data_IF_467210076840
#
_entry.id   IF_467210076840
#
_cell.length_a   1.000
_cell.length_b   1.000
_cell.length_c   1.000
_cell.angle_alpha   90.00
_cell.angle_beta   90.00
_cell.angle_gamma   90.00
#
_symmetry.space_group_name_H-M   'P 1'
#
loop_
_entity.id
_entity.type
_entity.pdbx_description
1 polymer ?
#
# COMPACT_ATOMS: atom_id res chain seq x y z
N UNK A 1 0.52 -3.01 -9.88
CA UNK A 1 0.08 -3.97 -10.99
C UNK A 1 1.13 -4.86 -11.30
N UNK A 2 0.69 -5.98 -10.69
CA UNK A 2 1.92 -7.01 -11.37
C UNK A 2 0.93 -7.58 -12.77
N UNK A 3 2.05 -7.95 -13.79
CA UNK A 3 1.82 -8.05 -14.66
C UNK A 3 1.38 -7.33 -16.24
N UNK A 4 1.64 -5.96 -15.49
CA UNK A 4 0.97 -5.07 -16.48
C UNK A 4 2.30 -4.09 -17.60
N UNK A 5 3.20 -3.68 -16.82
CA UNK A 5 4.38 -2.71 -16.74
C UNK A 5 5.57 -3.48 -17.35
N UNK A 6 6.02 -3.13 -17.90
CA UNK A 6 7.61 -3.81 -18.83
C UNK A 6 9.17 -2.20 -18.74
N UNK A 7 9.54 -2.10 -17.79
CA UNK A 7 10.16 -1.11 -17.75
C UNK A 7 11.78 -0.89 -18.94
N UNK A 8 11.99 -2.44 -19.68
CA UNK A 8 12.78 -2.46 -20.38
C UNK A 8 13.78 -3.54 -19.57
N UNK A 9 14.96 -4.10 -20.44
CA UNK A 9 15.95 -4.82 -19.60
C UNK A 9 17.21 -4.52 -18.70
N UNK A 10 16.80 -3.39 -18.78
CA UNK A 10 18.41 -2.36 -17.91
C UNK A 10 17.84 -2.25 -16.60
N UNK A 11 16.36 -3.00 -16.25
CA UNK A 11 15.47 -2.92 -15.10
C UNK A 11 15.52 -4.58 -14.58
N UNK A 12 16.47 -5.22 -15.00
CA UNK A 12 16.08 -6.91 -14.93
C UNK A 12 17.08 -6.95 -13.65
N UNK A 13 16.82 -7.22 -12.72
CA UNK A 13 17.89 -7.82 -11.06
C UNK A 13 17.57 -9.35 -10.99
N UNK A 14 18.66 -9.27 -10.14
CA UNK A 14 18.64 -11.19 -9.56
C UNK A 14 17.94 -10.90 -8.00
N UNK A 15 16.69 -11.89 -8.01
CA UNK A 15 15.95 -12.27 -6.42
C UNK A 15 16.10 -13.25 -6.22
N UNK A 16 16.42 -13.46 -4.89
CA UNK A 16 16.63 -14.39 -4.06
C UNK A 16 17.68 -15.50 -4.15
N UNK A 17 17.78 -16.48 -3.45
CA UNK A 17 18.85 -17.77 -4.13
C UNK A 17 20.13 -16.79 -3.15
N UNK A 18 20.97 -17.67 -3.78
CA UNK A 18 22.15 -17.47 -2.97
C UNK A 18 23.24 -16.87 -3.35
N UNK A 19 23.82 -15.54 -2.75
CA UNK A 19 24.28 -14.64 -3.10
C UNK A 19 25.97 -14.89 -3.68
N UNK A 20 26.33 -15.84 -3.52
CA UNK A 20 27.62 -15.97 -3.78
C UNK A 20 27.89 -17.18 -4.78
N UNK A 21 26.57 -17.62 -5.38
CA UNK A 21 26.07 -18.56 -6.59
C UNK A 21 26.59 -17.87 -7.99
N UNK A 22 27.62 -18.39 -8.47
CA UNK A 22 28.03 -18.61 -9.78
C UNK A 22 26.67 -17.69 -11.23
N UNK A 23 25.45 -18.45 -10.18
CA UNK A 23 24.20 -19.02 -11.44
C UNK A 23 24.22 -19.39 -12.30
N UNK A 24 22.83 -20.07 -13.00
CA UNK A 24 23.33 -20.93 -14.42
C UNK A 24 21.57 -20.66 -15.07
N UNK A 25 21.57 -19.93 -15.50
CA UNK A 25 20.31 -19.30 -16.18
C UNK A 25 19.24 -20.46 -17.03
N UNK A 26 18.15 -20.68 -16.73
CA UNK A 26 17.76 -21.41 -17.34
C UNK A 26 16.42 -20.29 -17.47
N UNK A 27 16.42 -19.98 -19.10
CA UNK A 27 14.76 -19.25 -19.13
C UNK A 27 13.73 -20.06 -19.84
N UNK A 28 12.29 -19.89 -18.69
CA UNK A 28 11.23 -19.97 -19.47
C UNK A 28 10.46 -18.41 -20.32
N UNK A 29 9.95 -19.11 -21.31
CA UNK A 29 8.84 -18.53 -22.38
C UNK A 29 7.48 -18.26 -21.82
N UNK A 30 7.02 -17.35 -21.38
CA UNK A 30 5.12 -17.15 -21.04
C UNK A 30 4.91 -16.36 -22.76
N UNK A 31 3.52 -17.26 -23.23
CA UNK A 31 3.31 -16.35 -24.09
C UNK A 31 2.06 -14.99 -23.57
N UNK A 32 2.41 -13.89 -23.73
CA UNK A 32 1.45 -12.47 -23.21
C UNK A 32 1.12 -12.18 -24.58
N UNK A 33 0.18 -12.26 -25.20
CA UNK A 33 -0.61 -11.72 -25.91
C UNK A 33 -1.26 -10.75 -25.57
N UNK A 34 -0.91 -9.16 -25.87
CA UNK A 34 -1.62 -7.93 -25.72
C UNK A 34 -3.10 -8.02 -25.43
N UNK A 35 -3.96 -7.69 -23.98
CA UNK A 35 -5.03 -7.85 -24.66
C UNK A 35 -5.56 -6.31 -24.52
N UNK A 36 -5.01 -5.45 -25.18
CA UNK A 36 -5.33 -4.25 -25.61
C UNK A 36 -6.39 -4.20 -27.14
N UNK A 37 -7.57 -3.71 -26.78
CA UNK A 37 -8.28 -4.11 -27.82
C UNK A 37 -8.24 -3.03 -28.93
N UNK A 38 -9.02 -3.31 -30.20
CA UNK A 38 -8.85 -2.94 -31.78
C UNK A 38 -8.60 -3.85 -32.33
N UNK A 39 -9.56 -4.05 -33.67
CA UNK A 39 -9.63 -4.46 -34.89
C UNK A 39 -8.62 -4.81 -36.11
N UNK A 40 -7.34 -4.06 -35.15
CA UNK A 40 -6.50 -3.92 -36.50
C UNK A 40 -5.29 -5.50 -36.43
N UNK A 41 -5.03 -5.97 -37.56
CA UNK A 41 -4.18 -7.28 -37.73
C UNK A 41 -2.69 -6.88 -37.67
N UNK A 42 -3.02 -5.72 -38.10
CA UNK A 42 -1.31 -5.21 -37.74
C UNK A 42 -1.27 -3.99 -36.82
N UNK A 43 -1.29 -4.88 -35.28
CA UNK A 43 -0.91 -3.91 -34.30
C UNK A 43 0.35 -3.60 -34.32
N UNK A 44 1.03 -2.90 -35.36
CA UNK A 44 2.47 -2.00 -35.05
C UNK A 44 2.08 -0.86 -34.29
N UNK A 45 1.92 -1.19 -32.64
CA UNK A 45 2.37 -0.09 -32.41
C UNK A 45 3.03 1.01 -31.53
N UNK A 46 3.74 2.15 -32.06
CA UNK A 46 5.14 2.82 -31.85
C UNK A 46 4.55 2.70 -30.18
N UNK A 47 5.69 2.31 -29.74
CA UNK A 47 6.35 2.56 -28.47
C UNK A 47 7.63 3.92 -27.95
N UNK A 48 7.64 4.68 -27.18
CA UNK A 48 8.30 5.32 -26.67
C UNK A 48 8.05 6.75 -27.08
N UNK A 49 9.06 7.39 -26.01
CA UNK A 49 9.25 8.95 -25.61
C UNK A 49 10.47 9.01 -26.59
N UNK A 50 10.24 9.67 -27.71
CA UNK A 50 11.38 10.74 -28.23
C UNK A 50 11.44 10.47 -29.88
N UNK A 51 11.59 9.44 -30.24
CA UNK A 51 11.91 8.92 -31.81
C UNK A 51 11.03 7.79 -32.44
N UNK A 52 10.58 8.43 -33.20
CA UNK A 52 8.94 7.57 -33.93
C UNK A 52 9.13 6.07 -34.61
N UNK A 53 9.89 5.52 -34.58
CA UNK A 53 10.10 4.45 -35.41
C UNK A 53 9.98 2.99 -35.26
N UNK A 54 10.04 2.86 -33.88
CA UNK A 54 9.85 1.09 -33.50
C UNK A 54 8.49 1.03 -33.21
N UNK A 55 8.23 -0.48 -34.45
CA UNK A 55 7.33 -0.91 -34.52
C UNK A 55 7.14 -2.14 -33.55
N UNK A 56 6.08 -2.67 -32.89
CA UNK A 56 6.23 -3.58 -31.74
C UNK A 56 5.16 -4.84 -32.38
N UNK A 57 5.70 -6.18 -33.13
CA UNK A 57 4.11 -6.88 -32.92
C UNK A 57 3.87 -7.09 -31.63
N UNK A 58 2.33 -7.23 -31.42
CA UNK A 58 2.04 -7.24 -29.88
C UNK A 58 1.21 -8.81 -30.44
N UNK A 59 1.24 -9.32 -31.24
CA UNK A 59 0.46 -10.56 -31.62
C UNK A 59 1.90 -11.68 -31.15
N UNK A 60 2.81 -11.52 -31.08
CA UNK A 60 4.08 -12.48 -30.49
C UNK A 60 4.72 -12.58 -29.63
N UNK A 61 4.14 -11.47 -28.49
CA UNK A 61 4.84 -10.70 -27.42
C UNK A 61 4.64 -11.85 -26.30
N UNK A 62 6.18 -12.33 -25.43
CA UNK A 62 6.88 -13.32 -24.71
C UNK A 62 7.10 -12.48 -24.06
N UNK A 63 7.30 -12.91 -22.49
CA UNK A 63 7.76 -12.45 -21.32
C UNK A 63 8.73 -13.95 -21.19
N UNK A 64 10.13 -13.41 -21.40
CA UNK A 64 10.98 -14.26 -20.66
C UNK A 64 11.54 -14.10 -19.32
N UNK A 65 11.14 -15.22 -18.22
CA UNK A 65 11.45 -15.12 -17.02
C UNK A 65 12.98 -16.50 -16.75
N UNK A 66 14.10 -15.57 -16.09
CA UNK A 66 15.40 -16.86 -16.15
C UNK A 66 15.08 -17.14 -14.62
N UNK A 67 15.38 -18.49 -14.32
CA UNK A 67 15.83 -19.25 -13.22
C UNK A 67 17.25 -20.02 -12.95
N UNK A 68 17.52 -19.49 -12.02
CA UNK A 68 18.61 -20.32 -11.38
C UNK A 68 18.31 -21.71 -11.51
N UNK A 69 19.44 -22.63 -12.41
CA UNK A 69 19.42 -23.60 -11.69
C UNK A 69 20.09 -24.38 -10.79
N UNK A 70 20.46 -23.63 -9.99
CA UNK A 70 21.79 -23.71 -9.17
C UNK A 70 21.18 -23.61 -7.55
N UNK A 71 20.33 -22.55 -7.67
CA UNK A 71 20.13 -21.81 -6.16
C UNK A 71 18.47 -21.16 -6.47
N UNK A 72 18.00 -21.48 -7.81
CA UNK A 72 16.41 -20.97 -7.53
C UNK A 72 16.05 -19.41 -7.48
N UNK A 73 17.51 -19.07 -7.68
CA UNK A 73 16.99 -17.46 -7.83
C UNK A 73 16.20 -17.20 -9.38
N UNK A 74 15.47 -16.23 -9.37
CA UNK A 74 14.91 -15.32 -10.09
C UNK A 74 15.42 -13.99 -11.24
N UNK A 75 16.16 -14.26 -12.32
CA UNK A 75 16.59 -13.19 -12.83
C UNK A 75 15.03 -12.18 -14.04
N UNK A 76 15.23 -11.26 -13.38
CA UNK A 76 13.60 -10.42 -14.58
C UNK A 76 13.50 -9.39 -13.12
N UNK A 77 12.27 -8.86 -14.04
CA UNK A 77 11.92 -6.92 -13.72
C UNK A 77 10.86 -7.31 -12.66
N UNK A 78 11.14 -6.31 -11.16
CA UNK A 78 9.77 -6.73 -10.43
C UNK A 78 8.37 -6.20 -10.90
N UNK A 79 7.66 -7.00 -11.10
CA UNK A 79 6.10 -6.72 -11.14
C UNK A 79 5.95 -8.06 -12.60
N UNK A 80 6.72 -8.45 -13.36
CA UNK A 80 7.03 -9.56 -14.40
C UNK A 80 6.88 -10.98 -13.94
N UNK A 81 7.05 -11.28 -12.64
CA UNK A 81 7.09 -12.50 -11.80
C UNK A 81 5.89 -13.30 -12.66
N UNK A 82 6.84 -14.60 -13.07
CA UNK A 82 5.51 -15.95 -13.62
C UNK A 82 4.52 -16.15 -12.77
N UNK A 83 4.44 -15.90 -10.78
CA UNK A 83 3.76 -15.85 -10.75
C UNK A 83 3.09 -15.37 -9.02
N UNK A 84 2.06 -14.90 -8.78
CA UNK A 84 1.64 -13.80 -7.59
C UNK A 84 2.49 -14.11 -6.42
N UNK A 85 2.63 -14.97 -6.16
CA UNK A 85 3.81 -15.32 -5.10
C UNK A 85 4.92 -14.99 -5.19
N UNK A 86 5.57 -15.37 -6.60
CA UNK A 86 6.90 -15.32 -5.98
C UNK A 86 6.85 -13.26 -6.52
N UNK A 87 5.79 -12.39 -6.87
CA UNK A 87 5.83 -11.39 -6.67
C UNK A 87 5.88 -10.65 -5.56
N UNK A 88 4.73 -10.85 -4.59
CA UNK A 88 4.98 -11.07 -3.50
C UNK A 88 5.76 -11.07 -2.23
N UNK A 89 6.58 -12.27 -2.87
CA UNK A 89 7.63 -12.89 -2.20
C UNK A 89 8.87 -11.55 -2.33
N UNK A 90 9.02 -10.89 -3.32
CA UNK A 90 10.20 -9.89 -4.12
C UNK A 90 9.55 -8.66 -3.41
N UNK A 91 8.43 -7.86 -3.55
CA UNK A 91 8.01 -6.96 -2.71
C UNK A 91 8.02 -7.54 -0.89
N UNK A 92 7.49 -8.56 -0.54
CA UNK A 92 8.45 -8.60 0.90
C UNK A 92 9.79 -8.91 1.03
N UNK A 93 10.64 -8.64 0.28
CA UNK A 93 12.48 -8.35 0.11
C UNK A 93 12.34 -6.90 0.64
N UNK A 94 11.78 -6.32 -0.24
CA UNK A 94 11.90 -4.82 -0.13
C UNK A 94 11.25 -3.86 1.18
N UNK A 95 9.82 -4.86 1.67
CA UNK A 95 9.24 -4.14 2.44
C UNK A 95 10.18 -4.84 4.32
N UNK A 96 11.01 -5.72 3.81
CA UNK A 96 11.47 -6.02 5.04
C UNK A 96 13.02 -5.00 5.31
N UNK A 97 14.10 -4.34 4.28
CA UNK A 97 14.79 -3.74 4.45
C UNK A 97 13.89 -2.48 4.29
N UNK A 98 12.67 -1.92 3.44
CA UNK A 98 12.13 -1.01 4.79
C UNK A 98 12.03 -0.59 5.81
N UNK A 99 11.51 -1.40 6.33
CA UNK A 99 11.14 -2.10 8.17
C UNK A 99 12.68 -1.53 8.72
N UNK A 100 13.62 -2.42 8.09
CA UNK A 100 14.54 -2.21 8.50
C UNK A 100 15.63 -0.95 8.53
N UNK A 101 15.32 0.13 7.73
CA UNK A 101 15.62 1.47 8.09
C UNK A 101 14.93 2.44 8.44
N UNK A 102 13.33 2.15 8.33
CA UNK A 102 12.87 2.62 9.35
C UNK A 102 12.92 3.00 11.10
N UNK A 103 12.90 3.99 11.12
CA UNK A 103 12.87 4.70 12.44
C UNK A 103 11.87 3.60 13.75
N UNK A 104 11.91 3.31 14.78
CA UNK A 104 11.07 2.72 15.46
C UNK A 104 9.88 3.27 15.58
N UNK A 105 10.01 4.68 15.60
CA UNK A 105 8.70 5.52 15.39
C UNK A 105 8.02 6.38 14.06
N UNK A 106 8.52 5.32 13.21
CA UNK A 106 8.37 5.52 11.74
C UNK A 106 6.94 5.20 11.08
N UNK A 107 6.70 5.70 10.30
CA UNK A 107 5.23 5.06 9.70
C UNK A 107 5.49 5.03 8.53
N UNK A 108 5.03 4.15 7.82
CA UNK A 108 4.71 3.82 5.94
C UNK A 108 3.63 3.72 5.72
N UNK A 109 3.22 4.94 4.71
CA UNK A 109 1.68 4.23 3.58
C UNK A 109 2.25 3.92 2.55
N UNK A 110 1.51 2.51 2.46
CA UNK A 110 1.63 2.19 1.12
C UNK A 110 0.26 2.09 0.56
N UNK A 111 0.26 3.00 -0.91
CA UNK A 111 -0.41 2.70 -1.83
C UNK A 111 -0.46 1.46 -2.97
N UNK A 112 -1.57 0.69 -2.60
CA UNK A 112 -1.40 -0.58 -3.71
C UNK A 112 -3.15 -0.76 -4.25
N UNK A 113 -2.53 -0.72 -5.67
CA UNK A 113 -4.16 -1.52 -6.48
C UNK A 113 -4.21 -2.65 -6.18
N UNK A 114 -5.56 -3.20 -6.68
CA UNK A 114 -5.17 -4.76 -6.82
C UNK A 114 -5.52 -4.82 -8.75
N UNK A 115 -5.41 -6.22 -8.99
CA UNK A 115 -5.45 -6.32 -10.06
C UNK A 115 -6.61 -7.86 -10.39
N UNK A 116 -7.35 -7.84 -11.83
CA UNK A 116 -7.91 -9.03 -11.60
C UNK A 116 -7.49 -10.81 -12.47
N UNK A 117 -7.75 -11.59 -12.08
CA UNK A 117 -7.50 -12.74 -12.99
C UNK A 117 -7.41 -12.77 -14.30
N UNK A 118 -6.61 -12.19 -15.32
CA UNK A 118 -6.72 -12.57 -16.78
C UNK A 118 -7.23 -14.03 -16.94
N UNK A 119 -8.53 -14.07 -17.78
CA UNK A 119 -9.14 -15.03 -18.84
C UNK A 119 -7.90 -15.27 -20.16
N UNK A 120 -6.68 -15.11 -20.17
CA UNK A 120 -6.20 -15.68 -20.86
C UNK A 120 -6.01 -15.39 -22.46
N UNK A 121 -7.70 -14.48 -22.79
CA UNK A 121 -7.87 -14.24 -24.03
C UNK A 121 -8.11 -12.93 -24.36
N UNK A 122 -8.17 -12.64 -25.33
CA UNK A 122 -9.05 -10.98 -26.15
C UNK A 122 -10.29 -11.48 -25.80
N UNK A 123 -11.09 -10.78 -24.98
CA UNK A 123 -12.69 -10.70 -25.14
C UNK A 123 -13.36 -9.90 -26.35
N UNK A 124 -14.33 -11.27 -27.07
CA UNK A 124 -14.87 -10.53 -28.29
C UNK A 124 -16.08 -11.00 -28.21
N UNK A 125 -17.40 -10.07 -27.75
CA UNK A 125 -18.63 -10.01 -27.97
C UNK A 125 -19.05 -10.70 -29.21
N UNK A 126 -18.64 -11.42 -29.72
CA UNK A 126 -19.00 -11.60 -31.68
C UNK A 126 -19.50 -12.65 -32.02
N UNK A 127 -19.60 -13.92 -31.67
CA UNK A 127 -20.19 -14.97 -31.91
C UNK A 127 -20.93 -16.70 -30.82
N UNK A 128 -22.07 -16.93 -31.17
CA UNK A 128 -22.21 -17.92 -30.31
C UNK A 128 -21.09 -19.02 -29.95
N UNK A 129 -20.71 -18.77 -28.51
CA UNK A 129 -19.51 -19.54 -27.64
C UNK A 129 -18.24 -18.86 -27.74
N UNK A 130 -17.99 -17.19 -27.77
CA UNK A 130 -17.58 -16.28 -27.44
C UNK A 130 -16.35 -16.23 -28.13
N UNK A 131 -16.10 -16.79 -29.35
CA UNK A 131 -14.61 -16.92 -29.94
C UNK A 131 -14.81 -16.19 -31.34
N UNK A 132 -13.89 -15.81 -31.86
CA UNK A 132 -13.74 -15.43 -33.29
C UNK A 132 -13.52 -16.62 -34.14
N UNK A 133 -13.89 -16.45 -35.27
CA UNK A 133 -13.56 -17.76 -36.30
C UNK A 133 -12.06 -17.64 -36.90
N UNK A 134 -11.10 -18.80 -36.36
CA UNK A 134 -9.45 -18.84 -36.53
C UNK A 134 -8.75 -18.31 -35.41
N UNK A 135 -9.55 -17.58 -34.37
CA UNK A 135 -8.81 -17.55 -32.93
C UNK A 135 -8.25 -18.76 -32.26
N UNK A 136 -7.00 -18.73 -32.20
CA UNK A 136 -6.70 -20.03 -31.44
C UNK A 136 -6.77 -19.57 -29.98
N UNK A 137 -7.41 -21.16 -29.20
CA UNK A 137 -7.97 -21.06 -27.99
C UNK A 137 -6.60 -21.02 -26.67
N UNK A 138 -6.63 -19.64 -26.26
CA UNK A 138 -5.56 -19.39 -25.05
C UNK A 138 -6.05 -20.28 -24.01
N UNK A 139 -4.83 -21.04 -23.74
CA UNK A 139 -5.11 -21.96 -22.07
C UNK A 139 -5.40 -20.78 -21.31
N UNK A 140 -6.20 -21.46 -19.97
CA UNK A 140 -6.14 -20.54 -18.97
C UNK A 140 -4.91 -19.84 -18.48
N UNK A 141 -4.61 -18.78 -18.06
CA UNK A 141 -3.22 -18.80 -17.51
C UNK A 141 -2.82 -19.45 -16.39
N UNK A 142 -1.57 -19.84 -16.37
CA UNK A 142 -1.06 -20.68 -15.24
C UNK A 142 -1.34 -20.22 -14.27
N UNK A 143 -1.38 -18.68 -13.66
CA UNK A 143 -1.92 -18.10 -12.57
C UNK A 143 -2.16 -18.11 -11.39
N UNK A 144 -3.50 -19.15 -11.38
CA UNK A 144 -3.98 -19.82 -10.36
C UNK A 144 -5.77 -19.40 -9.81
N UNK A 145 -5.41 -18.10 -10.63
CA UNK A 145 -6.19 -16.61 -10.12
C UNK A 145 -7.89 -16.71 -11.06
N UNK A 146 -9.02 -17.28 -10.54
CA UNK A 146 -10.20 -17.03 -11.18
C UNK A 146 -9.98 -16.28 -11.95
N UNK A 147 -10.70 -16.12 -13.18
CA UNK A 147 -10.88 -15.18 -14.29
C UNK A 147 -12.08 -14.53 -13.89
N UNK A 148 -11.31 -12.61 -13.90
CA UNK A 148 -12.34 -11.64 -13.90
C UNK A 148 -12.45 -11.44 -11.97
N UNK A 149 -11.79 -12.17 -11.25
CA UNK A 149 -11.83 -11.94 -9.83
C UNK A 149 -10.31 -11.04 -9.66
N UNK A 150 -11.05 -10.67 -8.38
CA UNK A 150 -9.79 -9.82 -7.33
C UNK A 150 -8.53 -10.82 -7.10
N UNK A 151 -7.14 -10.55 -7.90
CA UNK A 151 -6.10 -11.05 -7.36
C UNK A 151 -6.01 -11.10 -5.47
N UNK A 152 -6.63 -9.89 -5.20
CA UNK A 152 -6.32 -9.72 -3.60
C UNK A 152 -4.43 -9.36 -3.47
N UNK A 153 -3.73 -8.74 -4.48
CA UNK A 153 -2.43 -8.79 -4.08
C UNK A 153 -1.93 -7.98 -3.39
N UNK A 154 -2.59 -6.48 -3.09
CA UNK A 154 -2.23 -6.01 -1.91
C UNK A 154 -2.87 -6.34 -0.78
N UNK A 155 -4.18 -7.05 -0.38
CA UNK A 155 -4.45 -7.14 0.87
C UNK A 155 -3.75 -8.91 1.24
N UNK A 156 -2.91 -9.89 0.35
CA UNK A 156 -2.50 -10.79 0.54
C UNK A 156 -0.85 -10.57 1.21
N UNK A 157 0.02 -9.31 -0.13
CA UNK A 157 0.79 -8.45 0.72
C UNK A 157 0.97 -8.43 2.52
N UNK A 158 -0.24 -6.96 2.10
CA UNK A 158 -0.46 -7.04 3.55
C UNK A 158 -0.59 -7.79 4.88
N UNK A 159 -1.39 -9.04 4.63
CA UNK A 159 -1.14 -10.25 5.40
C UNK A 159 0.09 -10.81 5.88
N UNK A 160 0.91 -10.85 4.55
CA UNK A 160 2.57 -11.41 5.07
C UNK A 160 2.84 -10.52 5.33
N UNK A 161 3.04 -9.42 5.24
CA UNK A 161 4.06 -8.47 6.26
C UNK A 161 3.53 -8.19 7.20
N UNK A 162 2.31 -8.74 7.75
CA UNK A 162 2.00 -8.93 9.38
C UNK A 162 2.73 -9.99 9.93
N UNK A 163 2.49 -11.32 9.24
CA UNK A 163 2.41 -12.57 9.97
C UNK A 163 4.18 -12.77 9.53
N UNK A 164 4.49 -12.46 8.37
CA UNK A 164 6.18 -13.02 8.55
C UNK A 164 6.81 -11.47 9.18
N UNK A 165 6.90 -10.66 8.39
CA UNK A 165 7.66 -9.27 9.06
C UNK A 165 7.55 -8.92 10.38
N UNK A 166 6.25 -8.95 10.69
CA UNK A 166 5.91 -8.38 12.36
C UNK A 166 5.32 -7.14 12.38
N UNK A 167 4.41 -6.49 11.16
CA UNK A 167 4.43 -4.90 10.54
C UNK A 167 2.86 -4.34 11.25
N UNK A 168 2.56 -3.87 12.14
CA UNK A 168 1.24 -3.40 13.07
C UNK A 168 0.53 -2.64 11.66
N UNK A 169 -0.88 -3.20 10.43
CA UNK A 169 -1.68 -2.40 10.29
C UNK A 169 -2.49 -1.46 11.05
N UNK A 170 -2.79 0.07 10.84
CA UNK A 170 -2.95 1.02 11.79
C UNK A 170 -4.47 1.13 11.60
N UNK A 171 -4.28 1.19 9.36
CA UNK A 171 -5.63 1.95 9.19
C UNK A 171 -5.59 1.39 7.42
N UNK A 172 -6.71 1.00 7.15
CA UNK A 172 -6.94 1.34 5.48
C UNK A 172 -7.27 2.06 5.55
N UNK A 173 -7.08 3.18 4.72
CA UNK A 173 -7.55 4.45 4.29
C UNK A 173 -7.75 4.17 2.42
N UNK A 174 -9.05 4.99 2.34
CA UNK A 174 -9.58 4.92 1.07
C UNK A 174 -9.58 5.98 0.51
N UNK A 175 -8.53 5.82 -0.25
CA UNK A 175 -8.23 6.94 -1.70
C UNK A 175 -9.74 7.14 -2.59
N UNK A 176 -10.45 7.82 -2.35
CA UNK A 176 -11.31 8.17 -3.56
C UNK A 176 -10.79 8.48 -4.36
N UNK A 177 -10.74 8.05 -5.73
CA UNK A 177 -10.59 9.51 -7.11
C UNK A 177 -11.67 9.72 -7.64
N UNK A 178 -12.23 10.67 -7.67
CA UNK A 178 -13.19 11.70 -7.89
C UNK A 178 -13.25 11.64 -9.43
N UNK A 179 -11.79 11.98 -10.50
CA UNK A 179 -12.07 11.99 -11.50
C UNK A 179 -11.25 10.27 -12.08
N UNK A 180 -11.08 9.34 -11.61
CA UNK A 180 -11.17 7.94 -12.24
C UNK A 180 -11.38 7.64 -13.33
N UNK A 181 -10.23 7.15 -14.19
CA UNK A 181 -10.69 6.54 -15.16
C UNK A 181 -11.79 5.16 -15.63
N UNK A 182 -12.89 5.57 -16.47
CA UNK A 182 -14.15 5.37 -16.91
C UNK A 182 -13.67 3.75 -17.40
N UNK A 183 -14.16 2.69 -16.44
CA UNK A 183 -13.68 1.21 -16.99
C UNK A 183 -14.79 0.70 -18.11
N UNK A 184 -14.58 -0.29 -19.62
CA UNK A 184 -15.20 -0.13 -20.42
C UNK A 184 -15.82 -1.79 -20.39
N UNK A 185 -16.05 -2.06 -19.37
CA UNK A 185 -15.91 -3.21 -18.99
C UNK A 185 -17.50 -3.52 -18.49
N UNK A 186 -18.37 -5.11 -18.93
CA UNK A 186 -20.34 -4.70 -18.34
C UNK A 186 -20.08 -5.65 -17.63
N UNK A 187 -19.11 -6.17 -16.48
CA UNK A 187 -18.99 -7.62 -15.58
C UNK A 187 -18.37 -6.93 -14.26
N UNK A 188 -18.39 -5.47 -13.98
CA UNK A 188 -17.73 -5.10 -13.09
C UNK A 188 -17.98 -3.56 -12.88
N UNK A 189 -18.39 -2.88 -11.54
CA UNK A 189 -17.90 -1.55 -11.59
C UNK A 189 -16.98 -1.01 -12.09
N UNK A 190 -16.43 0.61 -12.29
CA UNK A 190 -15.09 1.21 -12.30
C UNK A 190 -14.56 1.50 -10.92
N UNK A 191 -13.11 1.09 -10.87
CA UNK A 191 -12.30 1.21 -9.60
C UNK A 191 -12.08 2.42 -9.36
N UNK A 192 -12.77 3.26 -8.74
CA UNK A 192 -12.75 4.31 -8.21
C UNK A 192 -12.31 4.95 -7.04
N UNK A 193 -11.71 3.94 -6.38
CA UNK A 193 -10.83 4.01 -5.44
C UNK A 193 -9.28 3.50 -5.42
N UNK A 194 -8.29 3.64 -4.23
CA UNK A 194 -7.22 2.52 -3.75
C UNK A 194 -7.54 2.65 -2.41
N UNK A 195 -6.62 1.52 -2.05
CA UNK A 195 -6.74 1.60 -0.24
C UNK A 195 -5.05 1.71 -0.27
N UNK A 196 -4.88 2.64 1.19
CA UNK A 196 -3.53 3.47 1.45
C UNK A 196 -3.53 2.89 2.84
N UNK A 197 -2.42 1.95 2.93
CA UNK A 197 -2.34 0.76 4.43
C UNK A 197 -1.24 1.75 4.78
N UNK A 198 -1.54 2.13 5.94
CA UNK A 198 -1.21 2.81 7.27
C UNK A 198 -0.21 1.61 8.26
N UNK A 199 1.00 1.66 8.10
CA UNK A 199 1.69 0.40 8.71
C UNK A 199 2.66 1.15 9.61
N UNK A 200 2.96 0.14 10.79
CA UNK A 200 3.80 1.02 11.82
C UNK A 200 4.91 0.09 12.18
N UNK A 201 6.07 0.30 12.68
CA UNK A 201 7.25 -0.38 13.02
C UNK A 201 6.68 -1.49 14.58
N UNK A 202 6.04 -0.29 15.43
CA UNK A 202 5.88 -0.60 16.92
C UNK A 202 4.64 -0.33 17.54
N UNK A 203 3.79 -0.79 18.28
CA UNK A 203 2.68 0.02 18.77
C UNK A 203 2.56 0.33 20.15
N UNK A 204 4.26 1.04 20.54
CA UNK A 204 4.31 1.71 21.72
C UNK A 204 4.56 3.12 21.03
N UNK A 205 3.75 3.99 22.34
CA UNK A 205 4.06 5.08 22.40
C UNK A 205 5.67 5.74 22.45
N UNK A 206 6.16 6.41 21.74
CA UNK A 206 7.51 6.84 22.03
C UNK A 206 7.69 8.44 22.48
N UNK A 207 6.73 9.10 21.94
CA UNK A 207 6.74 10.81 22.77
C UNK A 207 5.94 10.56 23.56
N UNK A 208 6.17 12.37 24.33
CA UNK A 208 5.16 12.43 25.31
C UNK A 208 4.78 14.15 25.07
N UNK A 209 3.61 14.69 25.19
CA UNK A 209 2.96 15.68 25.18
C UNK A 209 2.81 16.41 26.50
N UNK A 210 2.92 17.49 27.13
CA UNK A 210 1.90 18.13 28.40
C UNK A 210 0.95 18.87 27.33
N UNK A 211 -0.56 18.59 27.94
CA UNK A 211 -1.39 19.53 27.00
C UNK A 211 -1.75 21.15 27.70
N UNK A 212 -1.19 20.93 29.12
CA UNK A 212 -1.02 21.97 29.59
C UNK A 212 0.30 23.11 29.81
N UNK A 213 1.20 22.22 29.48
CA UNK A 213 2.51 23.28 29.10
C UNK A 213 2.82 23.43 27.88
N UNK A 214 2.61 22.26 26.82
CA UNK A 214 3.09 22.45 25.92
C UNK A 214 4.60 21.66 26.01
N UNK A 215 4.62 21.30 26.99
CA UNK A 215 6.46 20.31 26.89
C UNK A 215 6.06 19.15 26.36
N UNK A 216 7.70 18.35 25.53
CA UNK A 216 7.42 17.47 24.50
C UNK A 216 8.61 16.34 25.61
N UNK A 217 8.41 15.33 25.67
CA UNK A 217 9.14 14.37 25.85
C UNK A 217 9.81 13.07 25.40
N UNK A 218 10.51 12.13 24.66
CA UNK A 218 10.87 11.19 24.58
C UNK A 218 10.44 9.98 25.61
N UNK A 219 10.35 10.25 26.66
CA UNK A 219 10.05 9.18 28.27
C UNK A 219 8.90 10.44 28.73
N UNK A 220 7.68 9.62 29.54
CA UNK A 220 6.68 10.06 30.39
C UNK A 220 7.70 10.36 31.95
N UNK A 221 7.29 11.73 32.01
CA UNK A 221 8.45 11.97 33.12
C UNK A 221 8.21 11.39 34.34
N UNK A 222 9.07 11.21 35.36
CA UNK A 222 9.13 9.79 36.25
C UNK A 222 8.18 11.22 37.47
N UNK A 223 8.53 12.31 37.68
CA UNK A 223 8.07 12.85 38.65
C UNK A 223 7.52 13.97 37.79
N UNK A 224 5.77 13.92 38.39
CA UNK A 224 4.50 14.33 38.38
C UNK A 224 4.25 15.24 39.48
N UNK A 225 4.31 16.72 39.16
CA UNK A 225 3.84 18.03 39.60
C UNK A 225 2.21 18.23 39.50
N UNK A 226 1.28 18.36 40.58
CA UNK A 226 0.57 18.75 41.06
C UNK A 226 0.48 19.53 39.83
N UNK A 227 -0.95 20.28 39.52
CA UNK A 227 -1.24 21.02 38.53
C UNK A 227 -0.50 21.48 37.49
N UNK A 228 0.48 20.66 37.14
CA UNK A 228 1.58 21.12 35.97
C UNK A 228 1.43 19.96 35.02
N UNK A 229 1.25 19.06 35.58
CA UNK A 229 1.57 17.28 35.14
C UNK A 229 0.24 16.64 35.65
N UNK A 230 -0.11 16.52 36.46
CA UNK A 230 -1.62 16.27 36.86
C UNK A 230 -2.25 17.12 37.55
N UNK A 231 -3.78 16.75 37.47
CA UNK A 231 -5.04 17.60 38.20
C UNK A 231 -6.12 16.57 39.15
N UNK A 232 -6.93 16.76 40.05
CA UNK A 232 -7.85 15.75 39.95
C UNK A 232 -9.32 16.23 38.81
N UNK A 233 -9.39 14.78 38.71
CA UNK A 233 -10.97 15.01 37.93
C UNK A 233 -12.38 15.22 38.67
N UNK A 234 -12.47 16.64 38.05
CA UNK A 234 -13.92 16.77 38.94
C UNK A 234 -14.60 17.33 38.11
N UNK A 235 -16.12 17.01 38.72
CA UNK A 235 -17.31 16.88 38.20
C UNK A 235 -18.07 18.16 39.10
N UNK A 236 -18.48 19.16 38.23
CA UNK A 236 -19.37 20.28 38.38
C UNK A 236 -20.71 19.72 38.52
N UNK A 237 -21.47 20.26 39.47
CA UNK A 237 -22.90 19.47 39.65
C UNK A 237 -23.82 20.65 40.21
N UNK A 238 -25.24 20.70 39.93
CA UNK A 238 -26.09 21.77 40.44
C UNK A 238 -26.75 21.42 41.74
N UNK A 239 -26.53 22.22 42.68
CA UNK A 239 -27.56 21.50 44.06
C UNK A 239 -28.81 22.64 44.17
N UNK A 240 -29.65 21.54 43.65
CA UNK A 240 -30.73 22.21 43.51
C UNK A 240 -31.69 22.88 44.94
N UNK A 241 -31.19 21.73 46.25
CA UNK A 241 -31.49 22.84 46.95
C UNK A 241 -30.84 24.38 47.89
N UNK A 242 -29.60 24.71 47.31
CA UNK A 242 -29.59 25.70 47.84
C UNK A 242 -29.08 26.65 46.46
N UNK A 243 -29.36 26.23 45.45
CA UNK A 243 -29.62 26.78 44.07
C UNK A 243 -27.89 27.17 43.22
N UNK A 244 -26.82 26.59 43.99
CA UNK A 244 -25.85 26.84 43.83
C UNK A 244 -24.74 25.78 42.86
N UNK A 245 -24.08 26.26 41.89
CA UNK A 245 -23.32 25.10 41.39
C UNK A 245 -21.86 24.60 42.52
N UNK A 246 -21.76 23.61 42.81
CA UNK A 246 -20.66 23.22 43.45
C UNK A 246 -20.13 22.42 42.76
N UNK A 247 -18.48 21.50 43.24
CA UNK A 247 -17.47 21.23 42.53
C UNK A 247 -17.38 19.73 43.62
N UNK A 248 -17.01 18.42 43.14
CA UNK A 248 -16.71 17.66 43.61
C UNK A 248 -16.00 16.76 42.80
N UNK A 249 -14.94 15.87 43.83
CA UNK A 249 -14.38 15.23 42.92
C UNK A 249 -14.64 13.63 42.58
N UNK A 250 -14.35 13.49 41.21
CA UNK A 250 -14.86 12.12 40.80
C UNK A 250 -14.01 11.23 41.15
N UNK A 251 -14.50 9.71 41.49
CA UNK A 251 -14.10 8.65 41.94
C UNK A 251 -13.51 7.74 41.07
N UNK A 252 -12.63 6.96 40.98
CA UNK A 252 -12.20 5.68 40.33
C UNK A 252 -12.84 4.62 41.00
N UNK A 253 -12.65 3.44 39.80
CA UNK A 253 -13.62 1.95 40.44
C UNK A 253 -13.32 1.27 41.69
N UNK A 254 -12.43 2.45 42.38
CA UNK A 254 -12.43 1.76 43.89
C UNK A 254 -12.59 2.76 44.80
N UNK A 255 -13.50 3.68 44.53
CA UNK A 255 -14.35 4.79 45.89
C UNK A 255 -12.97 5.72 45.81
N UNK A 256 -12.10 6.29 44.75
CA UNK A 256 -10.82 6.85 45.42
C UNK A 256 -11.12 8.21 44.77
N UNK A 257 -10.23 9.37 45.14
CA UNK A 257 -10.47 10.43 44.08
C UNK A 257 -9.88 10.01 42.73
N UNK A 258 -10.16 10.27 41.84
CA UNK A 258 -9.44 10.40 40.34
C UNK A 258 -8.29 10.84 39.78
N UNK A 259 -7.11 11.04 39.51
CA UNK A 259 -6.34 11.34 38.81
C UNK A 259 -6.22 11.70 37.17
N UNK A 260 -5.94 13.07 36.71
CA UNK A 260 -6.38 12.95 34.93
C UNK A 260 -4.83 13.54 34.89
N UNK A 261 -3.65 12.92 34.25
CA UNK A 261 -2.50 13.35 33.65
C UNK A 261 -2.69 14.34 32.31
N UNK A 262 -2.23 15.41 32.18
CA UNK A 262 -1.79 16.30 31.60
C UNK A 262 -0.90 15.87 30.41
N UNK A 263 -0.15 14.91 30.28
CA UNK A 263 0.57 14.38 29.66
C UNK A 263 -0.43 13.25 28.68
N UNK A 264 -0.36 13.29 27.23
CA UNK A 264 -0.67 12.38 26.91
C UNK A 264 0.67 12.00 25.84
N UNK A 265 0.54 10.66 25.54
CA UNK A 265 1.33 9.78 24.38
C UNK A 265 0.97 10.26 22.74
N UNK A 266 2.15 10.17 21.99
CA UNK A 266 2.13 9.97 21.21
C UNK A 266 2.72 8.55 20.31
N UNK A 267 1.97 8.19 19.07
CA UNK A 267 2.76 7.18 18.48
C UNK A 267 3.47 7.20 17.48
N UNK A 268 3.15 8.64 16.45
CA UNK A 268 4.38 8.60 15.49
C UNK A 268 4.57 10.30 15.57
N UNK A 269 5.26 10.48 14.80
CA UNK A 269 6.02 11.76 14.29
C UNK A 269 5.25 12.58 13.26
N UNK A 270 4.33 12.40 12.91
CA UNK A 270 3.09 13.40 12.24
C UNK A 270 2.06 13.38 12.62
N UNK A 271 1.48 12.72 14.05
CA UNK A 271 0.91 13.19 15.25
C UNK A 271 1.44 14.50 15.65
N UNK A 272 2.51 15.36 15.59
CA UNK A 272 3.74 16.18 16.11
C UNK A 272 2.99 17.44 15.31
N UNK A 273 2.80 17.21 13.75
CA UNK A 273 2.51 17.99 12.48
C UNK A 273 0.86 18.17 12.72
N UNK A 274 -0.15 17.46 13.45
CA UNK A 274 -1.41 17.71 13.71
C UNK A 274 -1.56 18.70 15.21
N UNK A 275 -0.70 18.29 16.47
CA UNK A 275 -0.71 19.63 17.08
C UNK A 275 0.23 20.41 17.35
N UNK A 276 0.74 20.98 15.70
CA UNK A 276 1.51 22.38 15.58
C UNK A 276 0.19 23.34 14.87
N UNK A 277 0.33 24.49 15.54
CA UNK A 277 -0.63 25.65 14.82
C UNK A 277 -0.74 25.67 13.33
N UNK A 278 -1.43 25.18 12.43
CA UNK A 278 -1.63 25.52 11.09
C UNK A 278 -0.68 26.73 11.05
N UNK A 279 0.45 26.53 9.55
CA UNK A 279 0.76 27.82 9.36
C UNK A 279 -0.14 28.81 8.97
N UNK A 280 -0.44 29.94 9.48
CA UNK A 280 -1.04 31.03 9.20
C UNK A 280 -0.45 31.78 8.42
N UNK A 281 0.59 31.72 7.39
CA UNK A 281 1.22 32.88 6.30
C UNK A 281 -0.03 31.98 5.45
N UNK A 282 -0.53 33.22 4.22
CA UNK A 282 -1.25 32.97 3.05
C UNK A 282 -0.23 32.43 2.22
N UNK A 283 -0.41 31.42 1.45
CA UNK A 283 0.25 30.89 0.08
C UNK A 283 0.08 32.18 -0.49
N UNK A 284 1.40 32.43 -1.13
CA UNK A 284 1.79 33.36 -2.27
C UNK A 284 0.96 32.93 -3.42
N UNK A 285 -0.42 33.67 -3.08
CA UNK A 285 -1.05 33.65 -5.15
C UNK A 285 -0.05 33.70 -6.20
N UNK A 286 0.26 32.27 -6.36
CA UNK A 286 1.04 32.43 -8.17
C UNK A 286 0.33 33.06 -9.49
N UNK A 287 0.41 34.75 -9.26
CA UNK A 287 0.05 35.47 -10.02
C UNK A 287 0.02 36.78 -10.23
N UNK A 288 1.50 37.72 -10.04
CA UNK A 288 1.93 38.27 -10.64
C UNK A 288 3.40 38.49 -10.87
N UNK A 289 3.07 38.33 -12.20
CA UNK A 289 4.37 38.59 -13.20
C UNK A 289 4.24 38.34 -15.00
#
# INVERSE_FOLDING_TARGET
DWGLRDYGDETKTIWGGDKDCKHKWITYTTKRPNASGGDNPEKLARKGKRNFQEFVDYNKRETKSDFCSLCGAWYGQLGLEPTLDLFLGHLLQITAELKRVLKKTGVMFWNHGDCYGGSGGSGGDYNIGGLREGQPKVGKSGIGIQPKCLALQNYRLILKMINEQGWILRNSIIWNKPNHMPSSVKDRFSNAYEPVFMLVKQSKSQYYYNIKTGLMADKKPKELKERIDWDWDKEIYFDKENGIQKERLRLDGKAKPKKISHWRSLDYWFDLDAVRMPHTLPLRQRGER
#
